data_IF_917860002923
#
_entry.id   IF_917860002923
#
_cell.length_a   1.000
_cell.length_b   1.000
_cell.length_c   1.000
_cell.angle_alpha   90.00
_cell.angle_beta   90.00
_cell.angle_gamma   90.00
#
_symmetry.space_group_name_H-M   'P 1'
#
loop_
_entity.id
_entity.type
_entity.pdbx_description
1 polymer ?
#
# COMPACT_ATOMS: atom_id res chain seq x y z
N UNK A 1 24.56 18.70 21.85
CA UNK A 1 23.43 18.32 23.40
C UNK A 1 23.77 17.56 24.47
N UNK A 2 24.17 17.56 25.83
CA UNK A 2 24.10 17.35 26.78
C UNK A 2 22.83 16.32 26.93
N UNK A 3 21.72 17.20 26.65
CA UNK A 3 20.22 16.01 26.94
C UNK A 3 20.09 15.01 26.29
N UNK A 4 20.52 15.02 25.03
CA UNK A 4 20.02 14.30 24.23
C UNK A 4 20.77 12.49 23.85
N UNK A 5 22.59 12.87 24.58
CA UNK A 5 23.42 12.18 24.63
C UNK A 5 23.17 11.07 26.34
N UNK A 6 22.21 12.20 27.08
CA UNK A 6 21.47 11.66 28.44
C UNK A 6 20.04 10.54 27.95
N UNK A 7 18.99 11.11 26.96
CA UNK A 7 17.98 10.44 27.00
C UNK A 7 18.21 9.07 25.81
N UNK A 8 19.36 8.75 25.37
CA UNK A 8 19.58 7.70 24.47
C UNK A 8 20.74 7.00 25.47
N UNK A 9 21.64 7.43 26.51
CA UNK A 9 22.45 7.02 27.26
C UNK A 9 21.73 5.85 27.82
N UNK A 10 20.06 5.36 27.93
CA UNK A 10 19.18 4.59 28.66
C UNK A 10 19.51 2.96 27.54
N UNK A 11 20.05 3.37 26.31
CA UNK A 11 19.75 2.49 25.74
C UNK A 11 21.06 1.63 25.55
N UNK A 12 22.42 2.72 26.35
CA UNK A 12 23.71 2.51 25.63
C UNK A 12 24.75 3.32 24.73
N UNK A 13 25.48 2.82 24.14
CA UNK A 13 26.74 3.11 23.28
C UNK A 13 25.47 2.64 21.85
N UNK A 14 25.40 3.77 20.91
CA UNK A 14 24.44 3.40 19.81
C UNK A 14 25.24 2.02 18.94
N UNK A 15 24.36 1.00 18.52
CA UNK A 15 24.08 -0.31 17.93
C UNK A 15 23.18 -0.91 16.91
N UNK A 16 23.71 0.04 15.93
CA UNK A 16 22.62 -0.51 14.57
C UNK A 16 21.82 -1.48 14.44
N UNK A 17 22.18 -2.79 15.03
CA UNK A 17 21.74 -3.86 15.71
C UNK A 17 20.92 -4.03 16.75
N UNK A 18 20.67 -3.55 17.73
CA UNK A 18 20.12 -3.37 19.01
C UNK A 18 19.19 -2.26 18.47
N UNK A 19 19.32 -1.08 18.46
CA UNK A 19 18.32 -0.12 17.78
C UNK A 19 18.59 0.93 17.11
N UNK A 20 17.70 1.59 16.30
CA UNK A 20 17.93 2.70 15.19
C UNK A 20 17.05 3.63 15.40
N UNK A 21 17.52 5.47 15.07
CA UNK A 21 16.83 6.09 14.74
C UNK A 21 16.91 7.18 13.46
N UNK A 22 15.50 6.87 13.28
CA UNK A 22 14.81 7.19 11.69
C UNK A 22 14.22 8.49 11.86
N UNK A 23 14.86 9.51 10.89
CA UNK A 23 13.40 10.85 10.26
C UNK A 23 13.10 10.71 8.84
N UNK A 24 12.08 11.50 9.16
CA UNK A 24 11.47 11.66 7.51
C UNK A 24 12.70 12.37 6.49
N UNK A 25 13.17 12.12 5.62
CA UNK A 25 14.01 12.38 4.90
C UNK A 25 13.15 12.76 3.79
N UNK A 26 13.25 14.13 3.86
CA UNK A 26 11.87 15.12 2.59
C UNK A 26 12.09 14.89 1.03
N UNK A 27 13.33 13.94 0.58
CA UNK A 27 13.65 13.51 -0.82
C UNK A 27 13.12 12.32 -0.40
N UNK A 28 12.96 11.89 -2.55
CA UNK A 28 12.22 10.70 -3.24
C UNK A 28 12.76 9.19 -2.41
N UNK A 29 11.23 9.05 -1.89
CA UNK A 29 11.06 7.46 -1.96
C UNK A 29 11.12 6.82 -1.00
N UNK A 30 12.29 6.82 0.00
CA UNK A 30 12.56 6.01 1.15
C UNK A 30 12.84 7.43 2.36
N UNK A 31 11.47 7.44 2.58
CA UNK A 31 10.93 8.21 4.22
C UNK A 31 11.66 7.91 5.53
N UNK A 32 12.59 7.30 5.92
CA UNK A 32 13.36 7.09 6.81
C UNK A 32 14.71 6.91 6.78
N UNK A 33 15.33 7.88 6.84
CA UNK A 33 16.40 7.86 6.12
C UNK A 33 17.57 8.10 8.18
N UNK A 34 18.43 7.00 7.97
CA UNK A 34 19.14 7.06 9.55
C UNK A 34 19.48 8.25 10.31
N UNK A 35 19.19 8.69 11.46
CA UNK A 35 19.38 9.79 11.64
C UNK A 35 20.75 9.56 12.47
N UNK A 36 21.40 10.76 11.83
CA UNK A 36 22.63 11.31 12.52
C UNK A 36 22.82 11.82 13.80
N UNK A 37 23.04 10.68 14.90
CA UNK A 37 23.14 10.73 16.62
C UNK A 37 23.63 11.94 16.84
N UNK A 38 24.24 12.52 16.10
CA UNK A 38 25.04 14.02 16.58
C UNK A 38 24.42 15.06 16.18
N UNK A 39 22.96 15.01 15.84
CA UNK A 39 22.54 16.09 14.57
C UNK A 39 21.74 16.39 16.27
N UNK A 40 21.43 18.31 16.56
CA UNK A 40 20.90 18.64 17.49
C UNK A 40 19.01 18.80 17.36
N UNK A 41 18.30 18.61 17.88
CA UNK A 41 16.69 17.95 17.72
C UNK A 41 16.36 19.36 18.31
N UNK A 42 15.36 19.68 17.48
CA UNK A 42 14.01 21.47 17.92
C UNK A 42 13.21 20.41 18.58
N UNK A 43 12.23 21.15 19.46
CA UNK A 43 11.16 20.48 19.94
C UNK A 43 10.20 20.73 18.44
N UNK A 44 9.01 19.85 18.61
CA UNK A 44 8.11 19.68 17.49
C UNK A 44 8.87 18.44 16.21
N UNK A 45 10.23 18.26 16.48
CA UNK A 45 10.92 17.35 15.35
C UNK A 45 10.54 16.07 15.49
N UNK A 46 9.72 14.98 15.15
CA UNK A 46 9.50 13.68 15.25
C UNK A 46 10.35 12.81 15.06
N UNK A 47 10.75 11.55 15.24
CA UNK A 47 11.50 10.43 15.51
C UNK A 47 11.34 9.47 15.49
N UNK A 48 11.36 8.77 14.78
CA UNK A 48 11.28 6.75 14.62
C UNK A 48 12.50 6.14 15.67
N UNK A 49 12.10 5.81 16.79
CA UNK A 49 12.80 4.71 17.35
C UNK A 49 12.11 3.61 17.49
N UNK A 50 13.31 2.54 16.71
CA UNK A 50 13.03 1.34 16.66
C UNK A 50 14.34 0.83 17.84
N UNK A 51 13.54 -0.63 18.32
CA UNK A 51 14.79 -1.60 19.26
C UNK A 51 14.03 -3.01 19.10
N UNK A 52 14.97 -3.78 19.44
CA UNK A 52 14.19 -5.00 19.44
C UNK A 52 13.83 -5.52 20.88
N UNK A 53 14.04 -4.54 21.77
CA UNK A 53 13.84 -4.78 23.20
C UNK A 53 12.80 -3.81 23.58
N UNK A 54 11.83 -3.90 24.46
CA UNK A 54 11.10 -2.70 24.94
C UNK A 54 11.96 -2.14 26.27
N UNK A 55 11.69 -0.57 26.40
CA UNK A 55 12.36 -0.14 27.60
C UNK A 55 11.81 1.27 27.24
N UNK A 56 12.23 1.97 28.97
CA UNK A 56 11.91 3.57 29.15
C UNK A 56 12.82 4.05 28.65
N UNK A 57 12.36 5.66 28.19
CA UNK A 57 13.22 6.48 27.96
C UNK A 57 13.09 7.51 28.89
N UNK A 58 14.15 8.10 29.51
CA UNK A 58 13.68 8.97 30.99
C UNK A 58 14.52 10.02 30.42
N UNK A 59 13.87 11.22 30.30
CA UNK A 59 14.53 12.73 30.64
C UNK A 59 14.77 13.03 31.82
N UNK A 60 15.89 13.18 32.76
CA UNK A 60 16.01 14.09 33.90
C UNK A 60 15.97 15.42 33.70
N UNK A 61 16.19 16.01 32.92
CA UNK A 61 15.90 17.78 32.50
C UNK A 61 14.79 18.07 31.45
N UNK A 62 14.21 18.46 31.36
CA UNK A 62 13.66 18.99 30.10
C UNK A 62 13.06 20.50 29.87
N UNK A 63 13.42 21.01 28.63
CA UNK A 63 13.19 22.57 28.88
C UNK A 63 11.44 22.70 27.99
N UNK A 64 10.85 23.19 28.73
CA UNK A 64 9.33 23.39 28.30
C UNK A 64 9.66 24.87 27.42
N UNK A 65 8.88 24.85 26.26
CA UNK A 65 8.47 25.61 25.34
C UNK A 65 7.25 26.58 26.03
N UNK A 66 7.58 28.00 25.58
CA UNK A 66 6.61 28.85 26.53
C UNK A 66 4.83 28.67 25.79
N UNK A 67 4.37 28.64 26.29
CA UNK A 67 2.52 28.39 25.93
C UNK A 67 2.02 29.70 25.81
N UNK A 68 2.43 30.60 25.83
CA UNK A 68 1.69 32.49 25.37
C UNK A 68 2.03 32.48 24.25
N UNK A 69 2.62 31.67 22.98
CA UNK A 69 2.56 31.83 21.94
C UNK A 69 2.23 30.75 20.80
N UNK A 70 2.15 30.23 19.51
CA UNK A 70 2.28 28.99 18.92
C UNK A 70 3.40 28.91 18.40
N UNK A 71 3.90 27.66 18.73
CA UNK A 71 5.09 27.03 17.89
C UNK A 71 5.25 27.07 16.62
N UNK A 72 6.01 27.27 16.10
CA UNK A 72 6.63 27.16 14.56
C UNK A 72 7.29 25.64 14.67
N UNK A 73 7.11 24.98 13.46
CA UNK A 73 7.60 23.56 12.95
C UNK A 73 8.01 23.75 11.31
N UNK A 74 9.10 23.70 10.72
CA UNK A 74 9.26 24.27 9.61
C UNK A 74 8.75 22.50 8.97
N UNK A 75 8.55 22.62 7.79
CA UNK A 75 8.04 21.75 7.06
C UNK A 75 8.42 21.20 5.23
N UNK A 76 9.09 20.52 5.01
CA UNK A 76 9.19 20.61 3.98
C UNK A 76 8.26 19.56 3.18
N UNK A 77 8.35 20.00 1.46
CA UNK A 77 7.19 19.75 0.92
C UNK A 77 7.44 17.64 1.30
N UNK A 78 6.07 17.29 0.98
CA UNK A 78 5.82 15.75 0.86
C UNK A 78 5.86 15.37 2.20
N UNK A 79 6.22 14.46 2.76
CA UNK A 79 6.12 13.52 4.16
C UNK A 79 7.37 14.23 5.07
N UNK A 80 6.51 14.60 6.11
CA UNK A 80 7.56 15.36 7.58
C UNK A 80 6.88 14.19 8.79
N UNK A 81 8.01 14.23 9.63
CA UNK A 81 7.62 13.75 10.76
C UNK A 81 7.42 14.43 11.72
N UNK A 82 6.53 14.57 12.55
CA UNK A 82 6.55 15.75 13.85
C UNK A 82 6.40 15.15 15.07
N UNK A 83 6.64 16.27 16.00
CA UNK A 83 6.21 15.61 17.25
C UNK A 83 5.49 17.34 18.12
N UNK A 84 4.25 16.83 19.38
CA UNK A 84 3.72 17.55 19.95
C UNK A 84 4.84 18.65 20.45
N UNK A 85 5.35 20.03 20.37
CA UNK A 85 5.92 20.42 20.93
C UNK A 85 5.86 21.06 22.86
N UNK A 86 4.44 20.59 22.55
CA UNK A 86 3.88 20.58 23.94
C UNK A 86 3.68 19.33 25.08
N UNK A 87 3.78 19.77 26.18
CA UNK A 87 3.65 18.69 27.50
C UNK A 87 2.45 18.65 27.52
N UNK A 88 1.25 18.92 27.03
CA UNK A 88 -0.49 18.43 26.69
C UNK A 88 -0.54 18.39 25.20
N UNK A 89 -2.36 17.93 25.32
CA UNK A 89 -2.68 17.81 23.94
C UNK A 89 -3.10 19.17 23.18
N UNK A 90 -2.85 18.74 22.03
CA UNK A 90 -3.38 20.03 21.08
C UNK A 90 -4.47 19.59 20.14
N UNK A 91 -5.15 19.94 19.96
CA UNK A 91 -6.43 19.83 19.04
C UNK A 91 -6.04 20.21 17.64
N UNK A 92 -6.07 19.62 16.81
CA UNK A 92 -5.64 19.36 15.58
C UNK A 92 -6.67 20.82 14.47
N UNK A 93 -7.63 21.12 15.52
CA UNK A 93 -8.08 22.87 14.87
C UNK A 93 -7.57 23.58 15.24
N UNK A 94 -6.29 23.70 16.08
CA UNK A 94 -5.46 24.70 16.49
C UNK A 94 -4.05 24.55 15.79
N UNK A 95 -4.13 23.49 14.73
CA UNK A 95 -2.67 23.30 13.81
C UNK A 95 -2.89 23.81 12.91
N UNK A 96 -2.24 24.99 11.84
CA UNK A 96 -2.65 25.42 10.68
C UNK A 96 -1.17 25.26 9.88
N UNK A 97 -0.98 25.47 8.91
CA UNK A 97 0.21 26.00 7.87
C UNK A 97 -0.22 27.07 7.16
N UNK A 98 1.44 27.61 7.66
CA UNK A 98 1.46 29.10 6.93
C UNK A 98 2.77 29.07 6.04
N UNK A 99 2.99 29.99 5.27
CA UNK A 99 4.21 30.40 4.43
C UNK A 99 4.41 29.49 2.54
N UNK A 100 3.09 28.64 2.91
CA UNK A 100 2.99 27.54 1.72
C UNK A 100 1.52 27.89 0.65
N UNK A 101 1.45 27.96 -0.25
CA UNK A 101 0.47 27.18 -1.21
C UNK A 101 -0.39 26.37 -1.06
N UNK A 102 0.54 25.64 -0.36
CA UNK A 102 0.31 24.01 0.15
C UNK A 102 -0.97 23.84 1.20
N UNK A 103 -0.99 22.55 1.68
CA UNK A 103 -2.33 22.39 2.79
C UNK A 103 -1.60 21.30 2.93
N UNK A 104 -2.05 20.87 4.73
CA UNK A 104 -1.81 19.55 5.12
C UNK A 104 -2.78 18.72 4.97
N UNK A 105 -2.77 17.90 4.24
CA UNK A 105 -3.65 16.72 4.27
C UNK A 105 -4.56 15.61 4.88
N UNK A 106 -2.93 14.98 5.63
CA UNK A 106 -3.22 13.93 6.46
C UNK A 106 -2.04 14.14 7.84
N UNK A 107 -3.07 13.63 9.07
CA UNK A 107 -2.06 13.41 9.95
C UNK A 107 -2.27 11.89 11.01
N UNK A 108 -1.38 11.25 10.63
CA UNK A 108 -1.18 9.58 11.08
C UNK A 108 -0.29 10.03 12.58
N UNK A 109 -0.96 9.45 13.41
CA UNK A 109 -0.47 8.22 14.10
C UNK A 109 0.12 6.84 14.04
N UNK A 110 0.78 6.45 14.60
CA UNK A 110 1.02 5.25 14.74
C UNK A 110 1.04 4.22 16.07
N UNK A 111 0.25 3.42 15.81
CA UNK A 111 0.19 2.27 17.23
C UNK A 111 0.31 0.74 16.58
N UNK A 112 1.33 0.71 15.73
CA UNK A 112 1.64 -1.14 15.17
C UNK A 112 0.89 -0.46 13.50
N UNK A 113 0.08 0.32 13.04
CA UNK A 113 0.03 0.72 12.13
C UNK A 113 -0.77 2.31 12.37
N UNK A 114 -0.81 2.66 10.77
CA UNK A 114 -0.55 4.33 11.01
C UNK A 114 -2.83 3.97 10.81
N UNK A 115 -2.45 5.28 11.98
CA UNK A 115 -4.06 5.72 11.96
C UNK A 115 -3.98 7.09 11.69
N UNK A 116 -5.06 7.59 10.88
CA UNK A 116 -5.66 8.73 10.16
C UNK A 116 -6.13 9.23 11.95
N UNK A 117 -5.88 10.82 12.03
CA UNK A 117 -5.81 11.64 13.23
C UNK A 117 -7.16 12.71 13.34
N UNK A 118 -7.70 12.64 11.41
CA UNK A 118 -8.58 13.64 11.39
C UNK A 118 -9.87 13.72 12.57
N UNK A 119 -9.79 15.24 13.14
CA UNK A 119 -10.16 15.90 14.52
C UNK A 119 -10.15 14.89 15.51
N UNK A 120 -8.86 14.33 15.90
CA UNK A 120 -7.87 14.35 17.00
C UNK A 120 -7.19 15.59 17.78
N UNK A 121 -6.29 14.89 17.93
CA UNK A 121 -5.13 16.06 19.03
C UNK A 121 -3.79 15.35 18.59
N UNK A 122 -2.75 16.19 19.00
CA UNK A 122 -1.28 15.85 18.74
C UNK A 122 -1.20 16.31 20.03
N UNK A 123 -1.20 14.31 20.74
CA UNK A 123 -0.82 14.07 22.10
C UNK A 123 1.00 14.15 22.48
N UNK A 124 0.85 14.81 23.90
CA UNK A 124 2.39 14.93 24.37
C UNK A 124 2.96 13.17 24.26
N UNK A 125 4.07 13.94 23.52
CA UNK A 125 5.45 12.53 23.95
C UNK A 125 5.12 11.40 22.66
N UNK A 126 4.06 11.90 21.87
CA UNK A 126 3.89 11.47 20.41
C UNK A 126 4.49 12.29 18.94
N UNK A 127 4.91 11.08 17.91
CA UNK A 127 5.20 11.26 16.90
C UNK A 127 4.29 11.25 15.29
N UNK A 128 4.08 12.10 14.75
CA UNK A 128 2.87 12.03 14.00
C UNK A 128 3.55 11.97 12.54
N UNK A 129 2.82 11.69 11.62
CA UNK A 129 3.15 11.41 9.75
C UNK A 129 2.29 12.42 9.29
N UNK A 130 3.36 13.32 8.89
CA UNK A 130 2.23 14.49 8.03
C UNK A 130 2.41 14.47 6.49
N UNK A 131 1.70 15.00 5.94
CA UNK A 131 1.97 15.14 4.22
C UNK A 131 2.00 16.99 4.16
N UNK A 132 2.73 17.44 3.56
CA UNK A 132 2.32 19.13 2.69
C UNK A 132 2.63 18.56 1.58
N UNK A 133 1.35 19.21 0.74
CA UNK A 133 0.78 19.45 -0.79
C UNK A 133 1.28 20.57 -1.18
N UNK A 134 1.83 20.85 -2.18
CA UNK A 134 1.22 21.88 -2.94
C UNK A 134 3.03 21.93 -3.42
N UNK A 135 3.96 21.83 -3.59
CA UNK A 135 5.38 21.73 -4.10
C UNK A 135 6.19 22.99 -3.59
N UNK A 136 5.96 23.48 -2.36
CA UNK A 136 6.68 24.03 -1.46
C UNK A 136 6.49 23.86 -0.36
N UNK A 137 7.85 24.15 0.17
CA UNK A 137 7.99 24.14 2.10
C UNK A 137 7.28 24.95 2.41
N UNK A 138 6.45 24.75 3.97
CA UNK A 138 5.61 25.35 5.21
C UNK A 138 5.88 25.25 6.05
N UNK A 139 5.37 26.17 6.86
CA UNK A 139 5.52 26.20 8.41
C UNK A 139 4.02 25.65 9.38
N UNK A 140 4.29 24.95 10.06
CA UNK A 140 3.40 23.91 10.60
C UNK A 140 3.38 25.06 12.17
N UNK A 141 2.44 25.65 12.38
CA UNK A 141 2.12 26.28 13.27
C UNK A 141 1.02 25.60 14.50
N UNK A 142 1.57 25.18 15.64
CA UNK A 142 0.82 24.97 16.83
C UNK A 142 0.42 26.09 17.67
N UNK A 143 -0.61 25.76 17.37
CA UNK A 143 -1.17 27.19 18.73
C UNK A 143 -1.64 26.27 20.42
N UNK A 144 -0.69 26.87 21.28
CA UNK A 144 -1.80 26.03 22.76
C UNK A 144 -2.63 26.65 23.51
N UNK A 145 -3.31 27.84 22.86
CA UNK A 145 -4.70 28.53 23.03
C UNK A 145 -5.28 27.07 23.70
N UNK A 146 -6.11 27.33 24.77
CA UNK A 146 -7.00 25.82 25.05
C UNK A 146 -8.41 26.70 24.57
N UNK A 147 -8.50 25.90 23.79
CA UNK A 147 -10.11 26.11 23.28
C UNK A 147 -10.58 24.73 23.78
N UNK A 148 -11.89 24.82 23.86
CA UNK A 148 -12.36 23.25 24.50
C UNK A 148 -12.49 22.51 23.36
N UNK A 149 -12.09 21.20 23.39
CA UNK A 149 -12.03 20.34 22.18
C UNK A 149 -13.42 19.78 22.16
N UNK A 150 -13.88 20.11 21.23
CA UNK A 150 -15.40 19.43 20.38
C UNK A 150 -15.13 18.34 20.01
N UNK A 151 -15.26 17.10 20.93
CA UNK A 151 -14.65 16.03 20.31
C UNK A 151 -15.24 15.54 19.41
N UNK A 152 -15.63 15.94 17.79
CA UNK A 152 -16.12 15.36 16.57
C UNK A 152 -15.42 14.51 16.30
N UNK A 153 -15.84 13.28 16.84
CA UNK A 153 -15.09 11.61 16.05
C UNK A 153 -15.16 11.83 14.43
N UNK A 154 -14.38 12.16 13.95
CA UNK A 154 -13.97 11.86 12.52
C UNK A 154 -14.03 10.57 12.16
N UNK A 155 -14.92 9.93 11.57
CA UNK A 155 -14.45 8.59 10.49
C UNK A 155 -13.56 9.10 9.78
N UNK A 156 -12.90 8.14 9.01
CA UNK A 156 -11.77 8.37 7.89
C UNK A 156 -12.65 8.79 6.87
N UNK A 157 -13.98 8.88 6.58
CA UNK A 157 -14.90 8.72 5.26
C UNK A 157 -14.62 10.59 4.99
N UNK A 158 -14.38 10.74 4.17
CA UNK A 158 -14.16 11.96 2.90
C UNK A 158 -15.68 12.59 3.90
N UNK A 159 -15.74 13.86 4.24
CA UNK A 159 -16.65 14.70 5.30
C UNK A 159 -18.09 14.87 3.91
N UNK A 160 -17.89 14.72 2.90
CA UNK A 160 -18.67 15.15 1.65
C UNK A 160 -19.31 13.66 0.77
N UNK A 161 -18.61 12.64 1.28
CA UNK A 161 -18.55 11.46 0.51
C UNK A 161 -20.43 10.77 0.00
N UNK A 162 -20.88 10.42 -1.17
CA UNK A 162 -21.96 10.36 -1.32
C UNK A 162 -22.28 8.56 -0.63
N UNK A 163 -21.31 8.39 -1.34
CA UNK A 163 -20.60 6.68 -0.83
C UNK A 163 -19.60 6.45 -0.78
N UNK A 164 -18.81 5.50 0.27
CA UNK A 164 -17.79 4.57 0.44
C UNK A 164 -17.63 3.43 1.09
N UNK A 165 -16.43 2.82 0.42
CA UNK A 165 -16.14 1.12 0.89
C UNK A 165 -14.74 1.53 1.40
N UNK A 166 -14.69 1.28 2.68
CA UNK A 166 -13.66 1.23 3.67
C UNK A 166 -13.07 -0.75 3.12
N UNK A 167 -11.47 -0.67 2.93
CA UNK A 167 -11.02 -1.58 2.58
C UNK A 167 -9.63 -1.79 3.84
N UNK A 168 -9.54 -2.83 4.13
CA UNK A 168 -8.21 -2.98 5.46
C UNK A 168 -7.56 -4.48 4.71
N UNK A 169 -5.93 -4.48 4.92
CA UNK A 169 -5.41 -4.98 5.09
C UNK A 169 -4.71 -6.14 5.81
N UNK A 170 -4.38 -7.28 6.43
CA UNK A 170 -3.78 -7.64 7.15
C UNK A 170 -2.68 -9.55 6.49
N UNK A 171 -1.55 -9.21 7.19
CA UNK A 171 -0.77 -10.63 6.90
C UNK A 171 -0.28 -10.55 8.31
N UNK A 172 -0.28 -11.68 8.65
CA UNK A 172 0.09 -11.99 10.34
C UNK A 172 0.31 -10.94 11.50
N UNK A 173 1.24 -10.40 11.88
CA UNK A 173 0.61 -9.14 12.83
C UNK A 173 0.47 -7.71 12.06
N UNK A 174 1.06 -7.88 10.82
CA UNK A 174 0.95 -6.25 9.87
C UNK A 174 -0.17 -5.76 9.66
N UNK A 175 -0.84 -4.67 9.43
CA UNK A 175 -2.50 -4.15 9.21
C UNK A 175 -2.22 -3.16 8.78
N UNK A 176 -2.88 -2.89 7.68
CA UNK A 176 -3.44 -1.73 7.20
C UNK A 176 -4.95 -1.47 7.38
N UNK A 177 -5.14 -0.66 8.18
CA UNK A 177 -6.62 -0.66 8.67
C UNK A 177 -7.47 0.27 7.68
N UNK A 178 -6.64 1.08 6.63
CA UNK A 178 -7.54 2.74 6.49
C UNK A 178 -7.52 3.01 5.07
N UNK A 179 -8.13 2.42 4.16
CA UNK A 179 -8.44 2.65 2.56
C UNK A 179 -9.72 3.03 2.44
N UNK A 180 -10.03 3.91 1.83
CA UNK A 180 -11.18 4.27 0.98
C UNK A 180 -11.34 4.44 -0.21
N UNK A 181 -12.00 4.42 -0.56
CA UNK A 181 -12.63 4.62 -2.28
C UNK A 181 -14.14 4.53 -1.76
N UNK A 182 -14.22 6.15 -2.62
CA UNK A 182 -15.67 6.35 -3.01
C UNK A 182 -16.23 7.54 -4.04
N UNK A 183 -17.42 7.83 -3.72
CA UNK A 183 -17.81 9.32 -4.64
C UNK A 183 -18.05 10.42 -3.52
N UNK A 184 -17.73 11.74 -4.63
CA UNK A 184 -17.58 12.68 -3.55
C UNK A 184 -18.35 13.98 -4.50
N UNK A 185 -19.43 15.14 -4.01
CA UNK A 185 -19.83 16.00 -5.33
C UNK A 185 -18.96 17.00 -5.96
N UNK A 186 -17.61 16.81 -5.51
CA UNK A 186 -17.01 18.05 -5.63
C UNK A 186 -15.29 17.01 -5.89
N UNK A 187 -15.74 15.92 -5.75
CA UNK A 187 -14.12 15.29 -6.74
C UNK A 187 -14.55 15.23 -8.09
N UNK A 188 -13.16 14.88 -8.62
CA UNK A 188 -12.96 14.93 -9.95
C UNK A 188 -12.46 13.20 -10.20
N UNK A 189 -11.66 12.91 -11.28
CA UNK A 189 -11.35 11.50 -11.24
C UNK A 189 -10.04 11.74 -11.37
N UNK A 190 -9.19 12.55 -11.23
CA UNK A 190 -7.64 13.21 -11.18
C UNK A 190 -7.58 12.80 -9.45
N UNK A 191 -6.32 13.18 -9.40
CA UNK A 191 -5.79 13.07 -7.65
C UNK A 191 -5.58 15.30 -7.13
N UNK A 192 -6.48 14.93 -6.53
CA UNK A 192 -7.01 16.34 -6.01
C UNK A 192 -6.80 15.93 -4.01
N UNK A 193 -6.88 17.44 -3.48
CA UNK A 193 -7.20 17.17 -2.10
C UNK A 193 -8.31 16.55 -1.34
N UNK A 194 -9.16 15.78 -2.06
CA UNK A 194 -10.15 14.71 -1.67
C UNK A 194 -9.48 13.73 -1.58
N UNK A 195 -8.38 13.47 -2.02
CA UNK A 195 -7.59 11.94 -2.21
C UNK A 195 -6.22 12.42 -0.54
N UNK A 196 -6.07 11.08 -0.35
CA UNK A 196 -5.21 11.05 0.82
C UNK A 196 -3.67 10.35 0.07
N UNK A 197 -2.84 11.15 0.85
CA UNK A 197 -1.42 10.34 0.40
C UNK A 197 -1.45 8.55 1.03
N UNK A 198 -0.69 7.70 0.43
CA UNK A 198 -0.40 6.72 1.19
C UNK A 198 0.56 6.70 2.23
N UNK A 199 0.66 6.62 3.76
CA UNK A 199 1.92 6.27 4.13
C UNK A 199 2.79 5.71 3.82
N UNK A 200 4.05 5.88 3.75
CA UNK A 200 5.50 5.05 3.41
C UNK A 200 5.35 4.08 4.52
N UNK A 201 5.62 2.77 4.01
CA UNK A 201 5.70 1.56 4.85
C UNK A 201 6.85 1.55 6.18
N UNK A 202 6.71 0.67 6.92
CA UNK A 202 8.17 0.76 8.23
C UNK A 202 7.80 -0.54 9.00
N UNK A 203 9.03 -0.89 9.15
CA UNK A 203 9.35 -2.23 9.72
C UNK A 203 8.34 -3.96 8.86
N UNK A 204 7.68 -4.41 9.67
CA UNK A 204 7.30 -5.09 9.20
C UNK A 204 5.56 -4.78 8.65
N UNK A 205 5.51 -4.94 7.54
CA UNK A 205 4.18 -4.27 6.89
C UNK A 205 3.37 -5.11 5.66
N UNK A 206 1.75 -4.79 5.92
CA UNK A 206 1.25 -5.02 4.33
C UNK A 206 0.52 -3.22 4.12
N UNK A 207 0.61 -2.90 2.98
CA UNK A 207 0.00 -1.87 2.50
C UNK A 207 -0.99 -2.05 1.21
N UNK A 208 -2.20 -1.72 1.07
CA UNK A 208 -2.54 -1.87 0.33
C UNK A 208 -3.36 -0.04 -0.27
N UNK A 209 -3.15 0.14 -1.13
CA UNK A 209 -2.93 1.57 -1.62
C UNK A 209 -3.74 1.84 -3.60
N UNK A 210 -4.73 2.16 -3.59
CA UNK A 210 -4.84 2.83 -4.62
C UNK A 210 -3.94 3.24 -5.65
N UNK A 211 -3.86 3.00 -7.19
CA UNK A 211 -3.42 3.63 -8.24
C UNK A 211 -3.76 5.04 -8.62
N UNK A 212 -3.26 5.90 -8.76
CA UNK A 212 -3.42 6.84 -9.42
C UNK A 212 -2.75 7.27 -11.17
N UNK A 213 -3.40 7.21 -12.47
CA UNK A 213 -2.91 7.48 -13.06
C UNK A 213 -1.75 8.14 -13.82
N UNK A 214 -1.25 9.25 -13.08
CA UNK A 214 -0.36 10.10 -12.90
C UNK A 214 0.72 9.99 -11.96
N UNK A 215 0.70 9.12 -11.02
CA UNK A 215 1.54 9.42 -9.99
C UNK A 215 2.29 7.70 -9.65
N UNK A 216 3.79 7.72 -8.90
CA UNK A 216 4.19 6.94 -8.45
C UNK A 216 4.27 5.97 -7.30
N UNK A 217 3.08 6.73 -6.39
CA UNK A 217 3.20 6.63 -4.78
C UNK A 217 0.97 6.59 -4.86
N UNK A 218 0.79 5.27 -3.72
CA UNK A 218 -0.52 4.81 -4.02
C UNK A 218 -1.01 6.57 -3.40
N UNK A 219 -2.51 6.15 -3.48
CA UNK A 219 -3.56 6.94 -1.99
C UNK A 219 -3.75 5.62 -1.41
N UNK A 220 -4.32 6.45 -0.14
CA UNK A 220 -5.13 5.58 1.05
C UNK A 220 -6.51 5.90 0.65
N UNK A 221 -6.67 7.03 0.29
CA UNK A 221 -8.13 7.57 0.00
C UNK A 221 -8.34 8.30 -1.39
N UNK A 222 -9.20 7.22 -2.55
CA UNK A 222 -9.50 7.80 -3.84
C UNK A 222 -10.77 7.65 -3.83
N UNK A 223 -11.44 9.58 -4.25
CA UNK A 223 -12.38 9.72 -3.88
C UNK A 223 -12.21 10.48 -5.35
N UNK A 224 -13.94 9.63 -6.05
CA UNK A 224 -14.00 10.31 -7.50
C UNK A 224 -15.32 11.08 -7.70
N UNK A 225 -15.49 11.61 -8.60
CA UNK A 225 -16.69 12.42 -9.13
C UNK A 225 -18.11 11.49 -9.27
N UNK A 226 -19.32 12.32 -8.95
CA UNK A 226 -20.11 11.80 -8.45
C UNK A 226 -21.23 11.03 -9.85
N UNK A 227 -20.33 10.66 -11.60
CA UNK A 227 -20.78 10.27 -12.12
C UNK A 227 -21.75 8.76 -12.21
N UNK A 228 -22.97 8.53 -13.00
CA UNK A 228 -23.41 7.22 -13.56
C UNK A 228 -22.18 6.63 -14.36
N UNK A 229 -22.59 5.07 -13.69
CA UNK A 229 -21.62 4.18 -14.57
C UNK A 229 -20.87 3.25 -13.98
N UNK A 230 -20.11 2.65 -14.95
CA UNK A 230 -19.02 1.44 -13.94
C UNK A 230 -18.20 2.40 -13.96
N UNK A 231 -17.31 2.20 -12.45
CA UNK A 231 -16.14 2.78 -12.47
C UNK A 231 -15.08 1.24 -11.88
N UNK A 232 -13.61 2.14 -11.70
CA UNK A 232 -12.61 0.90 -11.73
C UNK A 232 -12.24 1.29 -11.08
N UNK A 233 -11.55 1.63 -9.50
CA UNK A 233 -10.06 1.44 -8.73
C UNK A 233 -9.39 0.25 -9.07
N UNK A 234 -7.94 0.35 -9.28
CA UNK A 234 -6.94 -0.34 -9.17
C UNK A 234 -6.39 0.22 -7.59
N UNK A 235 -6.06 -1.10 -7.27
CA UNK A 235 -5.30 -1.33 -6.02
C UNK A 235 -4.32 -2.17 -6.25
N UNK A 236 -3.67 -2.08 -5.43
CA UNK A 236 -2.18 -2.33 -5.38
C UNK A 236 -2.02 -2.60 -3.36
N UNK A 237 -1.48 -4.36 -3.23
CA UNK A 237 -1.14 -4.60 -1.88
C UNK A 237 0.29 -4.75 -2.20
N UNK A 238 1.05 -4.63 -1.10
CA UNK A 238 2.36 -5.16 -0.72
C UNK A 238 2.66 -4.92 0.48
N UNK A 239 3.89 -6.20 0.46
CA UNK A 239 4.32 -6.55 2.32
C UNK A 239 5.71 -7.27 2.27
N UNK A 240 6.14 -6.65 3.04
CA UNK A 240 7.66 -7.70 3.28
C UNK A 240 6.73 -8.92 4.13
N UNK A 241 6.09 -9.54 4.42
CA UNK A 241 5.71 -10.66 5.80
C UNK A 241 5.21 -11.53 4.53
N UNK A 242 5.53 -12.77 4.50
CA UNK A 242 5.31 -13.93 3.78
C UNK A 242 3.95 -14.54 4.95
N UNK A 243 2.76 -14.77 4.04
CA UNK A 243 1.55 -15.66 4.56
C UNK A 243 0.25 -15.38 3.93
N UNK A 244 -0.98 -15.75 4.47
CA UNK A 244 -1.79 -15.18 4.00
C UNK A 244 -2.75 -14.07 4.31
N UNK A 245 -2.45 -13.26 3.07
CA UNK A 245 -3.65 -11.85 2.83
C UNK A 245 -4.79 -11.80 3.01
N UNK A 246 -5.11 -11.01 3.92
CA UNK A 246 -6.47 -10.98 3.73
C UNK A 246 -7.13 -9.41 3.76
N UNK A 247 -8.11 -8.97 2.45
CA UNK A 247 -8.02 -8.09 2.26
C UNK A 247 -9.52 -8.16 2.98
N UNK A 248 -10.21 -7.22 3.38
CA UNK A 248 -11.49 -6.75 3.93
C UNK A 248 -12.20 -5.36 3.70
N UNK A 249 -13.35 -6.04 2.89
CA UNK A 249 -13.71 -4.84 2.65
C UNK A 249 -15.57 -4.45 3.83
N UNK A 250 -15.68 -3.02 4.35
CA UNK A 250 -16.59 -2.48 5.25
C UNK A 250 -17.47 -1.44 4.41
N UNK A 251 -18.33 -1.26 5.41
CA UNK A 251 -19.55 -0.02 4.83
C UNK A 251 -19.58 0.18 3.20
N UNK A 252 -19.82 -1.13 2.83
CA UNK A 252 -20.85 -1.48 1.47
C UNK A 252 -22.02 -1.10 1.60
N UNK A 253 -22.74 -1.27 2.39
CA UNK A 253 -24.03 -0.66 2.73
C UNK A 253 -24.45 0.89 2.77
N UNK A 254 -22.92 1.54 1.96
CA UNK A 254 -23.59 2.95 1.71
C UNK A 254 -23.16 3.08 0.41
N UNK A 255 -22.97 2.12 -0.60
CA UNK A 255 -22.98 2.06 -1.81
C UNK A 255 -24.67 1.66 -2.08
N UNK A 256 -25.12 2.91 -3.09
CA UNK A 256 -26.35 2.14 -3.81
C UNK A 256 -26.96 0.75 -4.32
N UNK A 257 -28.16 0.19 -3.58
CA UNK A 257 -28.48 -1.18 -3.63
C UNK A 257 -28.64 -1.72 -5.27
N UNK A 258 -28.87 -0.93 -6.59
CA UNK A 258 -28.70 -0.92 -7.78
C UNK A 258 -27.48 -1.24 -8.52
N UNK A 259 -26.09 -0.22 -7.70
CA UNK A 259 -24.77 -1.40 -8.04
C UNK A 259 -24.26 -2.11 -7.27
N UNK A 260 -23.75 -2.97 -7.88
CA UNK A 260 -22.81 -3.51 -7.66
C UNK A 260 -21.36 -3.81 -7.40
N UNK A 261 -20.84 -4.05 -6.23
CA UNK A 261 -19.17 -3.84 -5.70
C UNK A 261 -18.48 -5.62 -5.83
N UNK A 262 -17.62 -6.16 -6.90
CA UNK A 262 -16.85 -6.71 -7.45
C UNK A 262 -15.44 -6.33 -6.69
N UNK A 263 -14.44 -7.22 -6.90
CA UNK A 263 -13.36 -7.39 -6.58
C UNK A 263 -12.75 -8.59 -7.36
N UNK A 264 -11.70 -7.85 -8.23
CA UNK A 264 -10.85 -8.99 -9.19
C UNK A 264 -8.92 -8.79 -9.28
N UNK A 265 -9.08 -10.10 -9.05
CA UNK A 265 -7.88 -10.33 -9.00
C UNK A 265 -7.06 -11.14 -10.50
N UNK A 266 -6.33 -10.28 -11.02
CA UNK A 266 -5.67 -10.61 -11.88
C UNK A 266 -4.63 -11.95 -12.03
N UNK A 267 -4.39 -11.70 -11.03
CA UNK A 267 -2.90 -12.92 -11.22
C UNK A 267 -3.44 -14.18 -10.78
N UNK A 268 -4.50 -14.18 -9.94
CA UNK A 268 -5.44 -15.60 -9.47
C UNK A 268 -6.47 -15.90 -10.84
N UNK A 269 -7.10 -15.09 -11.61
CA UNK A 269 -7.91 -14.92 -11.98
C UNK A 269 -9.36 -15.29 -11.28
N UNK A 270 -9.35 -14.18 -10.33
CA UNK A 270 -10.64 -14.70 -9.34
C UNK A 270 -11.13 -13.30 -9.72
N UNK A 271 -12.81 -13.29 -9.26
CA UNK A 271 -13.57 -12.58 -8.77
C UNK A 271 -14.51 -12.47 -8.00
N UNK A 272 -14.88 -11.77 -6.86
CA UNK A 272 -15.78 -11.70 -6.01
C UNK A 272 -16.44 -10.76 -5.73
N UNK A 273 -17.84 -11.12 -5.58
CA UNK A 273 -18.92 -10.33 -5.24
C UNK A 273 -18.92 -9.66 -3.60
N UNK A 274 -18.09 -8.82 -3.64
CA UNK A 274 -18.01 -7.75 -1.85
C UNK A 274 -19.15 -7.72 -0.98
N UNK A 275 -20.40 -7.73 -1.63
CA UNK A 275 -21.61 -7.85 -1.00
C UNK A 275 -21.95 -9.06 -0.08
N UNK A 276 -21.97 -9.77 -1.36
CA UNK A 276 -22.19 -11.10 -0.44
C UNK A 276 -20.84 -12.21 0.24
N UNK A 277 -19.69 -11.81 0.08
CA UNK A 277 -18.39 -12.19 0.80
C UNK A 277 -16.99 -10.75 0.54
N UNK A 278 -17.26 -10.19 1.67
CA UNK A 278 -16.61 -8.77 1.93
C UNK A 278 -15.07 -9.07 2.44
N UNK A 279 -14.71 -10.49 2.55
CA UNK A 279 -13.43 -10.81 3.08
C UNK A 279 -12.82 -11.76 1.45
N UNK A 280 -11.84 -11.32 0.57
CA UNK A 280 -10.66 -11.55 -0.07
C UNK A 280 -9.55 -12.15 0.90
N UNK A 281 -8.83 -13.44 0.27
CA UNK A 281 -7.68 -14.14 0.65
C UNK A 281 -6.46 -14.57 -0.29
N UNK A 282 -5.20 -13.89 -0.18
CA UNK A 282 -4.42 -14.74 -1.59
C UNK A 282 -3.16 -15.14 -0.87
N UNK A 283 -2.22 -15.94 -1.16
CA UNK A 283 -1.07 -16.05 -0.70
C UNK A 283 0.08 -15.07 -1.17
N UNK A 284 0.92 -14.42 -0.28
CA UNK A 284 2.45 -13.47 -0.33
C UNK A 284 3.79 -13.44 -0.10
N UNK A 285 4.48 -13.69 -0.45
CA UNK A 285 6.10 -14.08 0.11
C UNK A 285 6.71 -13.00 0.46
N UNK A 286 7.80 -12.77 1.22
CA UNK A 286 8.46 -11.61 1.19
C UNK A 286 9.37 -11.32 -0.18
N UNK A 287 9.16 -11.41 -1.13
CA UNK A 287 9.73 -11.05 -2.21
C UNK A 287 8.53 -10.93 -3.44
N UNK A 288 7.27 -11.04 -2.65
CA UNK A 288 6.08 -10.62 -3.42
C UNK A 288 6.32 -9.11 -4.48
N UNK A 289 6.06 -8.83 -5.70
CA UNK A 289 6.18 -7.77 -6.40
C UNK A 289 4.81 -7.38 -6.03
N UNK A 290 3.84 -5.97 -5.89
CA UNK A 290 2.83 -5.69 -6.26
C UNK A 290 2.17 -6.14 -6.40
N UNK A 291 1.03 -6.69 -5.20
CA UNK A 291 -0.23 -7.56 -5.95
C UNK A 291 -1.48 -6.41 -6.75
N UNK A 292 -1.69 -6.71 -8.00
CA UNK A 292 -2.66 -5.70 -8.25
C UNK A 292 -3.78 -6.17 -7.87
N UNK A 293 -4.80 -6.04 -7.57
CA UNK A 293 -6.31 -5.83 -7.11
C UNK A 293 -7.14 -4.81 -8.01
N UNK A 294 -8.39 -5.16 -8.83
CA UNK A 294 -9.31 -4.28 -8.92
C UNK A 294 -10.47 -4.35 -8.49
N UNK A 295 -11.14 -2.92 -7.97
CA UNK A 295 -12.60 -2.91 -7.51
C UNK A 295 -13.73 -2.17 -8.68
N UNK A 296 -14.66 -3.10 -8.85
CA UNK A 296 -15.36 -2.66 -9.67
C UNK A 296 -16.61 -2.16 -8.95
N UNK A 297 -17.47 -1.07 -8.93
CA UNK A 297 -18.41 -0.63 -8.65
C UNK A 297 -19.39 0.16 -9.70
N UNK A 298 -20.66 -0.29 -10.17
CA UNK A 298 -21.55 0.06 -10.96
C UNK A 298 -22.85 -0.62 -11.06
N UNK A 299 -23.87 -0.43 -12.06
CA UNK A 299 -24.51 -1.08 -12.05
C UNK A 299 -24.17 -2.58 -12.88
N UNK A 300 -25.17 -3.54 -12.41
CA UNK A 300 -25.08 -5.41 -11.87
C UNK A 300 -24.63 -5.62 -13.47
N UNK A 301 -25.49 -5.18 -14.76
CA UNK A 301 -24.89 -5.57 -16.32
C UNK A 301 -23.79 -4.90 -16.49
N UNK A 302 -23.77 -3.40 -16.42
CA UNK A 302 -22.48 -3.08 -16.38
C UNK A 302 -20.67 -3.69 -16.17
N UNK A 303 -20.53 -4.17 -14.43
CA UNK A 303 -19.76 -5.24 -13.79
C UNK A 303 -20.01 -6.47 -14.76
N UNK A 304 -21.06 -7.35 -15.33
CA UNK A 304 -21.01 -8.25 -15.67
C UNK A 304 -20.43 -8.20 -16.57
N UNK A 305 -20.45 -7.40 -17.78
CA UNK A 305 -19.87 -6.88 -18.99
C UNK A 305 -18.75 -7.23 -19.17
N UNK A 306 -18.38 -6.17 -17.96
CA UNK A 306 -16.49 -6.00 -17.77
C UNK A 306 -16.02 -6.97 -17.35
N UNK A 307 -16.34 -7.64 -16.50
CA UNK A 307 -15.99 -9.30 -15.70
C UNK A 307 -16.07 -9.81 -17.31
N UNK A 308 -16.78 -10.12 -18.04
CA UNK A 308 -17.14 -11.19 -19.17
C UNK A 308 -15.67 -10.68 -20.01
N UNK A 309 -15.22 -9.09 -20.38
CA UNK A 309 -14.28 -9.01 -21.52
C UNK A 309 -13.08 -8.62 -20.64
N UNK A 310 -12.80 -8.95 -19.42
CA UNK A 310 -11.28 -8.98 -18.35
C UNK A 310 -11.28 -10.60 -18.57
N UNK A 311 -11.66 -11.71 -19.02
CA UNK A 311 -11.90 -13.30 -18.73
C UNK A 311 -11.87 -13.46 -20.34
N UNK A 312 -12.15 -12.62 -21.24
CA UNK A 312 -11.93 -12.61 -22.63
C UNK A 312 -10.99 -11.92 -23.41
N UNK A 313 -10.56 -10.90 -22.60
CA UNK A 313 -9.19 -9.96 -23.12
C UNK A 313 -8.11 -9.54 -22.48
N UNK A 314 -7.06 -10.31 -22.43
CA UNK A 314 -5.95 -9.60 -21.35
C UNK A 314 -5.43 -8.20 -22.07
N UNK A 315 -5.26 -7.54 -21.23
CA UNK A 315 -4.61 -6.41 -21.61
C UNK A 315 -2.98 -5.89 -22.07
N UNK A 316 -2.26 -7.28 -21.19
CA UNK A 316 -0.80 -7.69 -21.93
C UNK A 316 -0.43 -8.86 -22.10
N UNK A 317 0.53 -9.34 -22.10
CA UNK A 317 1.21 -10.71 -22.25
C UNK A 317 1.68 -11.24 -20.95
N UNK A 318 0.93 -11.82 -20.46
CA UNK A 318 1.17 -12.74 -19.09
C UNK A 318 1.41 -14.20 -19.02
N UNK A 319 2.80 -14.30 -18.19
CA UNK A 319 2.58 -15.98 -17.70
C UNK A 319 2.02 -16.16 -16.44
N UNK A 320 0.89 -17.13 -16.15
CA UNK A 320 0.15 -17.18 -15.01
C UNK A 320 1.20 -18.45 -13.92
N UNK A 321 0.90 -18.27 -12.69
CA UNK A 321 1.04 -18.98 -12.26
C UNK A 321 0.65 -20.47 -12.45
N UNK A 322 1.71 -21.74 -12.26
CA UNK A 322 1.21 -23.03 -12.53
C UNK A 322 0.31 -23.33 -11.19
N UNK A 323 0.22 -24.54 -11.67
CA UNK A 323 -1.33 -24.53 -10.53
C UNK A 323 -1.34 -26.75 -10.83
N UNK A 324 -0.94 -27.13 -10.34
CA UNK A 324 -0.07 -26.92 -8.66
C UNK A 324 0.93 -26.34 -8.39
N UNK A 325 1.29 -25.65 -7.48
CA UNK A 325 2.70 -25.50 -7.75
C UNK A 325 3.04 -25.74 -5.80
N UNK A 326 4.51 -26.24 -5.69
CA UNK A 326 5.20 -26.98 -6.85
C UNK A 326 4.57 -28.38 -7.59
N UNK A 327 5.19 -28.57 -8.94
CA UNK A 327 4.55 -29.06 -9.49
C UNK A 327 4.54 -30.73 -8.69
N UNK A 328 4.31 -31.64 -8.90
CA UNK A 328 4.53 -32.90 -8.86
C UNK A 328 3.96 -33.89 -10.16
N UNK A 329 3.41 -34.44 -10.70
CA UNK A 329 3.16 -35.62 -11.79
C UNK A 329 2.59 -34.65 -13.17
N UNK A 330 1.84 -33.97 -12.50
CA UNK A 330 1.23 -32.50 -13.71
C UNK A 330 0.83 -31.24 -12.91
N UNK A 331 0.44 -30.20 -13.92
CA UNK A 331 0.34 -29.37 -13.64
C UNK A 331 -0.38 -28.47 -14.87
N UNK A 332 -0.97 -27.30 -14.81
CA UNK A 332 -1.84 -26.29 -15.88
C UNK A 332 -0.62 -25.24 -15.83
N UNK A 333 -0.21 -24.80 -17.12
CA UNK A 333 0.19 -23.59 -17.45
C UNK A 333 -0.64 -22.74 -18.25
N UNK A 334 -0.75 -21.51 -17.76
CA UNK A 334 -1.53 -20.79 -18.01
C UNK A 334 -1.16 -19.34 -18.57
N UNK A 335 -1.66 -18.52 -19.98
CA UNK A 335 -0.64 -17.82 -20.28
C UNK A 335 -2.04 -16.82 -21.11
N UNK A 336 -1.72 -15.68 -20.81
CA UNK A 336 -2.58 -14.23 -21.42
C UNK A 336 -1.91 -13.68 -22.62
N UNK A 337 -2.87 -13.58 -23.46
CA UNK A 337 -2.35 -12.73 -25.08
C UNK A 337 -3.55 -11.30 -25.25
N UNK A 338 -2.78 -10.23 -25.49
CA UNK A 338 -4.26 -9.07 -25.49
C UNK A 338 -4.50 -9.40 -27.03
N UNK A 339 -3.99 -9.88 -27.91
CA UNK A 339 -4.33 -9.75 -29.28
C UNK A 339 -3.32 -10.75 -30.18
N UNK A 340 -4.10 -10.95 -30.81
CA UNK A 340 -3.71 -12.26 -32.20
C UNK A 340 -1.98 -12.13 -32.36
N UNK A 341 -1.18 -13.47 -31.39
CA UNK A 341 0.27 -13.85 -31.75
C UNK A 341 0.51 -14.48 -31.99
N UNK A 342 2.07 -15.34 -32.26
CA UNK A 342 2.59 -16.44 -32.29
C UNK A 342 3.21 -16.64 -30.91
N UNK A 343 2.60 -17.78 -30.31
CA UNK A 343 2.99 -18.28 -28.95
C UNK A 343 4.10 -19.13 -28.89
N UNK A 344 4.86 -19.26 -28.12
CA UNK A 344 5.67 -20.46 -27.84
C UNK A 344 6.27 -20.53 -26.41
N UNK A 345 5.60 -21.84 -25.80
CA UNK A 345 6.07 -22.30 -24.34
C UNK A 345 7.18 -22.98 -23.96
N UNK A 346 8.41 -22.72 -23.09
CA UNK A 346 9.34 -23.41 -23.10
C UNK A 346 9.26 -23.47 -21.90
N UNK A 347 10.24 -24.96 -21.50
CA UNK A 347 11.03 -25.19 -20.26
C UNK A 347 11.88 -25.20 -20.47
N UNK A 348 13.06 -24.62 -19.32
CA UNK A 348 14.24 -24.23 -19.05
C UNK A 348 15.27 -25.19 -17.85
N UNK A 349 15.86 -25.54 -17.86
CA UNK A 349 16.96 -25.55 -16.41
C UNK A 349 17.83 -24.51 -16.31
N UNK A 350 18.38 -24.63 -14.73
CA UNK A 350 18.86 -23.47 -14.41
C UNK A 350 20.03 -23.13 -15.11
N UNK A 351 20.63 -23.92 -16.40
CA UNK A 351 21.63 -23.43 -17.06
C UNK A 351 21.72 -23.04 -18.32
N UNK A 352 20.22 -22.29 -18.17
CA UNK A 352 19.83 -21.93 -19.52
C UNK A 352 19.68 -23.10 -20.96
N UNK A 353 19.44 -24.27 -20.84
CA UNK A 353 19.24 -25.30 -21.54
C UNK A 353 17.53 -26.00 -21.45
N UNK A 354 17.37 -25.43 -22.50
CA UNK A 354 15.62 -26.22 -22.89
C UNK A 354 15.53 -27.27 -22.70
N UNK A 355 15.10 -27.81 -21.88
CA UNK A 355 14.35 -28.90 -21.80
C UNK A 355 13.16 -29.72 -21.98
N UNK A 356 12.10 -29.09 -22.88
CA UNK A 356 10.98 -29.12 -23.28
C UNK A 356 10.40 -27.81 -24.01
N UNK A 357 10.03 -27.90 -24.89
CA UNK A 357 8.75 -27.28 -25.78
C UNK A 357 7.21 -27.65 -25.54
N UNK A 358 6.93 -26.98 -24.59
CA UNK A 358 5.70 -26.96 -24.73
C UNK A 358 4.09 -26.57 -26.09
N UNK A 359 4.45 -25.29 -25.89
CA UNK A 359 4.21 -24.43 -27.30
C UNK A 359 5.15 -24.30 -28.56
N UNK A 360 4.36 -25.03 -29.39
CA UNK A 360 5.88 -24.45 -30.76
C UNK A 360 4.83 -23.64 -31.51
N UNK A 361 5.21 -22.23 -31.78
CA UNK A 361 5.08 -20.85 -32.50
C UNK A 361 3.60 -20.68 -33.17
N UNK A 362 2.82 -21.63 -31.93
CA UNK A 362 1.24 -21.51 -32.29
C UNK A 362 0.65 -20.31 -32.35
N UNK A 363 -0.58 -20.32 -33.58
CA UNK A 363 -1.20 -18.64 -33.11
C UNK A 363 -2.47 -18.96 -32.38
N UNK A 364 -2.06 -18.37 -31.52
CA UNK A 364 -3.21 -17.78 -30.70
C UNK A 364 -3.84 -16.69 -30.64
N UNK A 365 -5.18 -16.56 -30.38
CA UNK A 365 -5.96 -15.79 -30.09
C UNK A 365 -5.99 -14.59 -28.72
N UNK A 366 -6.33 -13.54 -28.63
CA UNK A 366 -6.79 -12.97 -27.69
C UNK A 366 -7.66 -13.72 -26.49
N UNK A 367 -6.95 -13.60 -24.81
CA UNK A 367 -7.61 -14.39 -24.31
C UNK A 367 -6.63 -14.88 -23.39
N UNK A 368 -6.98 -15.57 -22.67
CA UNK A 368 -6.30 -16.94 -21.51
C UNK A 368 -6.29 -18.46 -21.85
N UNK A 369 -5.20 -18.92 -22.29
CA UNK A 369 -4.50 -20.52 -22.82
C UNK A 369 -3.97 -21.07 -21.71
N UNK A 370 -4.53 -22.26 -21.79
CA UNK A 370 -4.05 -23.03 -20.89
C UNK A 370 -3.53 -24.28 -21.36
N UNK A 371 -2.30 -24.47 -21.00
CA UNK A 371 -1.96 -25.98 -21.59
C UNK A 371 -1.31 -26.80 -20.04
N UNK A 372 -2.39 -27.96 -20.40
CA UNK A 372 -1.68 -29.03 -19.38
C UNK A 372 -0.59 -30.20 -19.85
N UNK A 373 0.37 -29.93 -18.64
CA UNK A 373 1.29 -30.36 -18.75
C UNK A 373 1.55 -31.45 -17.70
N UNK A 374 1.52 -32.81 -18.39
CA UNK A 374 2.65 -34.26 -17.35
C UNK A 374 3.41 -34.25 -17.57
N UNK A 375 4.30 -35.38 -17.02
CA UNK A 375 5.52 -36.11 -17.17
C UNK A 375 6.24 -36.37 -18.50
N UNK A 376 5.04 -36.88 -18.76
CA UNK A 376 5.25 -37.91 -20.16
C UNK A 376 5.55 -36.67 -21.68
N UNK A 377 5.01 -35.15 -21.04
CA UNK A 377 5.38 -34.27 -22.18
C UNK A 377 7.19 -33.86 -22.34
N UNK A 378 7.72 -34.00 -20.87
CA UNK A 378 9.01 -33.85 -21.17
C UNK A 378 9.90 -35.74 -20.74
N UNK A 379 9.36 -36.29 -21.48
CA UNK A 379 9.90 -37.74 -22.17
C UNK A 379 10.30 -38.42 -20.63
N UNK A 380 9.49 -37.84 -19.58
CA UNK A 380 9.47 -38.76 -18.16
C UNK A 380 10.75 -38.66 -17.36
N UNK A 381 11.77 -37.93 -17.81
CA UNK A 381 13.08 -37.70 -17.15
C UNK A 381 13.37 -36.46 -16.57
N UNK A 382 12.57 -35.46 -15.90
CA UNK A 382 12.49 -34.40 -15.18
C UNK A 382 12.91 -35.03 -13.97
N UNK A 383 13.78 -34.48 -13.36
CA UNK A 383 13.98 -34.80 -11.94
C UNK A 383 13.79 -33.36 -11.12
N UNK A 384 13.44 -33.85 -9.92
CA UNK A 384 13.37 -32.89 -8.71
C UNK A 384 13.97 -31.34 -8.65
N UNK A 385 13.29 -30.42 -8.75
CA UNK A 385 14.57 -28.93 -9.10
C UNK A 385 14.11 -27.71 -9.71
N UNK A 386 14.51 -27.20 -9.57
CA UNK A 386 14.20 -25.26 -9.81
C UNK A 386 14.44 -25.42 -11.61
N UNK A 387 12.99 -24.95 -11.87
CA UNK A 387 13.20 -24.80 -13.66
C UNK A 387 12.87 -23.22 -14.01
N UNK A 388 12.60 -22.91 -15.47
CA UNK A 388 12.50 -21.50 -15.70
C UNK A 388 11.63 -22.24 -17.03
N UNK A 389 10.00 -21.67 -16.77
CA UNK A 389 8.67 -21.25 -17.89
C UNK A 389 8.89 -20.41 -18.76
N UNK A 390 9.21 -20.36 -19.90
CA UNK A 390 9.43 -19.32 -20.63
C UNK A 390 8.37 -19.20 -21.61
N UNK A 391 7.73 -18.15 -21.54
CA UNK A 391 6.33 -17.70 -22.68
C UNK A 391 7.11 -16.21 -23.65
N UNK A 392 7.19 -16.77 -25.22
CA UNK A 392 7.36 -16.24 -25.72
C UNK A 392 5.89 -15.72 -27.05
N UNK A 393 5.96 -14.19 -26.71
CA UNK A 393 4.30 -13.94 -27.39
C UNK A 393 4.62 -12.76 -28.06
N UNK A 394 5.19 -12.88 -29.48
CA UNK A 394 5.54 -12.16 -30.49
C UNK A 394 6.68 -11.38 -29.67
N UNK A 395 7.44 -9.83 -29.59
CA UNK A 395 7.86 -9.54 -29.28
C UNK A 395 8.29 -9.55 -27.49
N UNK A 396 7.30 -10.10 -26.76
CA UNK A 396 7.31 -10.17 -25.54
C UNK A 396 7.65 -11.56 -24.92
N UNK A 397 8.46 -11.17 -24.27
CA UNK A 397 9.23 -11.89 -23.78
C UNK A 397 8.74 -12.59 -21.91
N UNK A 398 8.06 -13.29 -21.78
CA UNK A 398 7.90 -13.54 -19.95
C UNK A 398 8.33 -14.93 -19.24
N UNK A 399 9.27 -14.98 -18.14
CA UNK A 399 9.96 -16.18 -17.33
C UNK A 399 9.30 -16.24 -15.72
N UNK A 400 9.35 -17.54 -15.59
CA UNK A 400 8.65 -17.66 -14.44
C UNK A 400 9.67 -19.24 -13.91
N UNK A 401 9.79 -18.68 -12.19
CA UNK A 401 9.99 -20.20 -11.27
C UNK A 401 9.08 -21.16 -11.51
N UNK A 402 9.76 -22.41 -11.71
CA UNK A 402 8.56 -23.75 -11.50
C UNK A 402 9.63 -24.32 -10.87
N UNK A 403 9.07 -24.92 -9.95
CA UNK A 403 9.42 -26.19 -8.63
C UNK A 403 8.67 -27.61 -9.17
N UNK A 404 9.59 -28.34 -9.37
CA UNK A 404 8.85 -29.83 -9.87
C UNK A 404 9.80 -30.76 -8.50
N UNK A 405 9.00 -31.41 -7.75
CA UNK A 405 8.84 -32.17 -6.65
C UNK A 405 8.73 -33.87 -7.32
N UNK A 406 9.26 -34.78 -6.92
CA UNK A 406 8.70 -35.92 -7.00
C UNK A 406 7.81 -36.88 -6.06
#
# INVERSE_FOLDING_TARGET
DPQRSRLLSARGSYDPVGWGLLMADGAEGDLLGQCNVSRSWSPGEGLWLIGRSSGTLTSVEATSIRTDRPYEIQLDEGWNLIGNPFAFDVPLSQVRVENTAGSLQDVFGYNGSFVNQAGGALEPYRGYLVYLSGGQNGTLVVDPSPEEASATTSSARAPDARWAVDLSARVGQARDPMNTLGTAPNATDGVEAADGREPPPIGDYVSLSFRAPSQDRGLWRDMRSTGGGLRTWTAEVRTNVSGLVTVNASDISSVPDDQSVWLVDPVLDQTQNLRETPTYQFPASEATDARPLRILVGPAAAVQRRLGRDADRPERVELLPSVPHPVRSHATFRYRVPERTRATLELYDLLGRRVATLVDDESVGPGTHTYAWTRQDTGGTLSSGAYLLRLQAGDVTRTRRLVIMQ
#
